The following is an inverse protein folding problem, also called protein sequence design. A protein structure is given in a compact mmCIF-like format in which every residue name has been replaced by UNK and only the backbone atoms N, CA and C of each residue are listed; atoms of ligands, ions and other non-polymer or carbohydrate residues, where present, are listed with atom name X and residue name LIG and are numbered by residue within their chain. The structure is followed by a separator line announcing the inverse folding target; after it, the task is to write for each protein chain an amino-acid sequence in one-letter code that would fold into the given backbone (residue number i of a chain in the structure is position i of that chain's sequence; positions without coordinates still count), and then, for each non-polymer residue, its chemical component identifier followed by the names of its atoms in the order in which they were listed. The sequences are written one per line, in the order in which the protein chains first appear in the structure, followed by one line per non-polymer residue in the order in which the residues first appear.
data_IF_465733219726
#
_entry.id   IF_465733219726
#
_cell.length_a   1.000
_cell.length_b   1.000
_cell.length_c   1.000
_cell.angle_alpha   90.00
_cell.angle_beta   90.00
_cell.angle_gamma   90.00
#
_symmetry.space_group_name_H-M   'P 1'
#
loop_
_entity.id
_entity.type
_entity.pdbx_description
1 polymer ?
#
# COMPACT_ATOMS: atom_id res chain seq x y z
N UNK A 1 23.69 -0.81 -48.60
CA UNK A 1 24.07 -1.68 -47.22
C UNK A 1 24.28 -1.22 -46.13
N UNK A 2 22.86 0.13 -46.27
CA UNK A 2 22.82 1.08 -45.43
C UNK A 2 21.44 0.86 -45.04
N UNK A 3 20.43 0.34 -45.51
CA UNK A 3 19.13 -0.20 -45.03
C UNK A 3 18.92 -0.89 -43.96
N UNK A 4 19.47 -1.60 -44.00
CA UNK A 4 19.71 -3.11 -42.74
C UNK A 4 20.35 -2.37 -41.79
N UNK A 5 20.91 -1.70 -41.33
CA UNK A 5 21.46 -0.44 -40.37
C UNK A 5 20.36 0.32 -39.52
N UNK A 6 19.85 0.69 -40.43
CA UNK A 6 18.43 1.56 -40.04
C UNK A 6 17.61 1.15 -39.08
N UNK A 7 16.97 0.11 -40.15
CA UNK A 7 16.11 -0.73 -39.35
C UNK A 7 16.31 -1.63 -38.16
N UNK A 8 17.58 -1.80 -37.71
CA UNK A 8 18.44 -2.74 -36.88
C UNK A 8 18.21 -1.19 -35.13
N UNK A 9 18.80 -0.56 -35.67
CA UNK A 9 18.46 0.98 -34.85
C UNK A 9 17.43 1.27 -34.07
N UNK A 10 16.52 1.20 -35.37
CA UNK A 10 15.06 2.05 -35.46
C UNK A 10 14.60 0.52 -34.67
N UNK A 11 14.57 -0.69 -34.11
CA UNK A 11 13.68 -1.79 -33.56
C UNK A 11 14.87 -1.90 -32.03
N UNK A 12 15.86 -1.92 -32.29
CA UNK A 12 16.68 -1.60 -30.73
C UNK A 12 16.08 -0.01 -29.90
N UNK A 13 15.95 0.91 -30.39
CA UNK A 13 15.52 1.95 -30.23
C UNK A 13 13.93 2.20 -29.53
N UNK A 14 12.85 1.21 -29.72
CA UNK A 14 11.29 0.93 -29.78
C UNK A 14 11.50 0.01 -28.80
N UNK A 15 12.35 -1.24 -28.62
CA UNK A 15 12.66 -1.94 -27.28
C UNK A 15 13.17 -1.19 -26.52
N UNK A 16 14.31 -0.53 -26.27
CA UNK A 16 14.57 0.48 -24.59
C UNK A 16 13.17 1.23 -24.39
N UNK A 17 12.32 1.79 -25.20
CA UNK A 17 11.70 2.83 -25.02
C UNK A 17 10.39 1.52 -24.07
N UNK A 18 10.31 0.30 -24.58
CA UNK A 18 8.97 -0.56 -23.71
C UNK A 18 9.60 -0.87 -22.63
N UNK A 19 10.73 -1.23 -22.18
CA UNK A 19 11.49 -1.66 -21.10
C UNK A 19 11.15 -0.36 -20.15
N UNK A 20 12.23 1.13 -20.47
CA UNK A 20 11.69 1.97 -19.80
C UNK A 20 10.04 2.53 -19.85
N UNK A 21 9.10 2.54 -20.46
CA UNK A 21 8.08 2.76 -20.05
C UNK A 21 7.28 1.71 -19.63
N UNK A 22 7.77 0.21 -19.60
CA UNK A 22 6.71 -1.11 -18.91
C UNK A 22 7.54 -1.01 -17.34
N UNK A 23 8.46 -0.26 -17.31
CA UNK A 23 9.10 -0.17 -15.75
C UNK A 23 8.48 1.27 -15.15
N UNK A 24 8.05 2.21 -16.06
CA UNK A 24 7.13 3.22 -15.24
C UNK A 24 5.57 2.67 -15.19
N UNK A 25 5.25 1.92 -14.91
CA UNK A 25 4.26 1.65 -14.08
C UNK A 25 3.59 2.02 -12.90
N UNK A 26 3.50 3.76 -13.03
CA UNK A 26 2.72 5.00 -12.49
C UNK A 26 1.81 4.26 -10.99
N UNK A 27 2.69 3.86 -10.04
CA UNK A 27 1.45 4.28 -8.91
C UNK A 27 0.61 4.84 -9.00
N UNK A 28 -0.98 4.68 -9.11
CA UNK A 28 -1.75 5.39 -9.42
C UNK A 28 -1.37 7.06 -9.12
N UNK A 29 -1.34 8.00 -9.59
CA UNK A 29 -1.42 9.44 -8.79
C UNK A 29 -2.21 10.03 -8.17
N UNK A 30 -3.82 9.21 -8.55
CA UNK A 30 -5.03 9.42 -7.72
C UNK A 30 -4.98 8.89 -6.25
N UNK A 31 -4.19 7.72 -6.12
CA UNK A 31 -4.26 6.99 -4.89
C UNK A 31 -3.26 5.61 -4.83
N UNK A 32 -3.86 5.37 -3.58
CA UNK A 32 -2.83 3.97 -2.94
C UNK A 32 -3.04 2.93 -3.41
N UNK A 33 -2.54 1.63 -3.52
CA UNK A 33 -2.78 0.29 -3.12
C UNK A 33 -2.96 -0.01 -1.58
N UNK A 34 -3.27 -0.76 -1.33
CA UNK A 34 -3.73 -1.82 0.11
C UNK A 34 -3.58 -2.96 0.44
N UNK A 35 -2.96 -3.25 1.01
CA UNK A 35 -3.46 -5.07 1.49
C UNK A 35 -2.34 -5.74 0.51
N UNK A 36 -2.45 -7.42 0.84
CA UNK A 36 -2.19 -8.27 0.67
C UNK A 36 -1.87 -8.37 -1.40
N UNK A 37 -1.03 -7.73 -2.31
CA UNK A 37 -1.16 -7.83 -3.58
C UNK A 37 -2.05 -6.40 -3.75
N UNK A 38 -2.09 -5.48 -2.92
CA UNK A 38 -2.60 -4.09 -3.71
C UNK A 38 -4.52 -4.55 -4.01
N UNK A 39 -5.00 -5.09 -3.08
CA UNK A 39 -6.77 -5.29 -3.43
C UNK A 39 -7.25 -4.31 -2.99
N UNK A 40 -6.56 -3.17 -2.03
CA UNK A 40 -7.58 -2.50 -1.99
C UNK A 40 -6.89 -1.34 -2.70
N UNK A 41 -7.98 -0.16 -3.22
CA UNK A 41 -7.67 1.05 -3.54
C UNK A 41 -7.95 2.23 -2.19
N UNK A 42 -7.05 3.12 -1.90
CA UNK A 42 -7.29 4.27 -1.21
C UNK A 42 -7.35 5.85 -2.07
N UNK A 43 -8.34 6.70 -2.24
CA UNK A 43 -7.81 7.91 -3.22
C UNK A 43 -7.09 8.41 -2.00
N UNK A 44 -6.19 9.86 -2.60
CA UNK A 44 -5.38 10.47 -1.88
C UNK A 44 -6.27 11.16 -1.07
N UNK A 45 -5.20 11.39 0.02
CA UNK A 45 -6.06 12.01 1.30
C UNK A 45 -7.10 11.00 2.01
N UNK A 46 -7.14 10.32 1.51
CA UNK A 46 -8.28 8.89 2.25
C UNK A 46 -7.51 8.62 3.11
N UNK A 47 -8.40 8.71 4.79
CA UNK A 47 -7.80 7.74 5.75
C UNK A 47 -8.73 6.36 6.09
N UNK A 48 -8.31 5.25 6.31
CA UNK A 48 -9.08 4.17 6.56
C UNK A 48 -8.57 3.66 8.05
N UNK A 49 -9.66 3.41 9.05
CA UNK A 49 -9.63 2.37 9.83
C UNK A 49 -9.43 0.76 9.88
N UNK A 50 -8.95 0.35 10.22
CA UNK A 50 -8.28 -1.11 10.37
C UNK A 50 -8.69 -1.53 11.94
N UNK A 51 -9.40 -2.78 11.05
CA UNK A 51 -9.66 -3.92 13.12
C UNK A 51 -8.43 -4.85 13.10
N UNK A 52 -8.36 -5.41 12.00
CA UNK A 52 -7.17 -6.40 11.86
C UNK A 52 -6.57 -6.47 10.20
N UNK A 53 -5.21 -5.88 10.73
CA UNK A 53 -4.86 -5.89 11.74
C UNK A 53 -5.16 -4.23 12.30
N UNK A 54 -5.17 -4.25 13.69
CA UNK A 54 -5.39 -3.00 14.34
C UNK A 54 -4.69 -1.55 13.54
N UNK A 55 -5.09 -0.86 12.11
CA UNK A 55 -3.88 0.26 12.34
C UNK A 55 -4.78 0.95 11.78
N UNK A 56 -4.15 2.19 11.38
CA UNK A 56 -4.80 3.34 10.50
C UNK A 56 -3.93 3.89 9.24
N UNK A 57 -4.23 3.61 8.12
CA UNK A 57 -4.25 3.81 6.64
C UNK A 57 -4.20 4.81 5.88
N UNK A 58 -3.14 5.93 6.35
CA UNK A 58 -3.19 7.26 5.33
C UNK A 58 -2.58 7.52 3.75
N UNK A 59 -3.37 7.60 2.86
CA UNK A 59 -3.15 7.71 1.50
C UNK A 59 -2.40 9.64 1.11
N UNK A 60 -1.07 9.65 1.12
CA UNK A 60 -0.52 10.60 0.26
C UNK A 60 0.13 10.71 -1.09
N UNK A 61 0.39 11.14 -1.58
CA UNK A 61 1.03 11.19 -2.52
C UNK A 61 1.65 9.54 -3.49
N UNK A 62 0.16 8.80 -3.69
CA UNK A 62 0.94 7.30 -3.52
C UNK A 62 1.02 6.38 -2.80
N UNK A 63 1.65 7.56 -1.34
CA UNK A 63 2.45 6.50 -0.53
C UNK A 63 1.67 6.11 0.78
N UNK A 64 1.06 5.02 1.57
CA UNK A 64 0.70 4.45 2.65
C UNK A 64 1.51 5.03 3.83
N UNK A 65 0.56 5.81 4.24
CA UNK A 65 1.58 5.92 5.91
C UNK A 65 0.52 5.25 6.73
N UNK A 66 0.92 4.34 7.74
CA UNK A 66 0.34 2.63 8.39
C UNK A 66 0.86 3.32 9.90
N UNK A 67 0.03 3.77 10.65
CA UNK A 67 0.17 4.18 11.96
C UNK A 67 -0.83 3.29 12.96
N UNK A 68 0.25 2.19 13.78
CA UNK A 68 0.26 1.31 14.40
C UNK A 68 -0.44 1.46 16.10
N UNK A 69 -1.11 0.85 16.96
CA UNK A 69 -0.99 0.81 18.24
C UNK A 69 0.24 0.99 18.89
N UNK A 70 -0.16 2.24 19.64
CA UNK A 70 1.81 2.18 20.56
C UNK A 70 1.23 1.57 21.84
N UNK A 71 -0.28 1.35 22.43
CA UNK A 71 -0.53 0.23 23.71
C UNK A 71 0.25 -1.21 23.49
N UNK A 72 1.22 -1.31 24.33
CA UNK A 72 1.39 -2.88 24.47
C UNK A 72 0.20 -3.44 24.66
N UNK A 73 0.03 -4.59 24.72
CA UNK A 73 -1.41 -5.52 24.94
C UNK A 73 -0.49 -5.80 26.81
N UNK A 74 -1.89 -5.48 28.06
CA UNK A 74 -1.34 -6.07 29.06
C UNK A 74 -0.65 -7.35 29.68
N UNK A 75 0.07 -7.72 30.12
CA UNK A 75 0.62 -8.86 30.41
C UNK A 75 -0.22 -9.70 31.64
N UNK A 76 -1.16 -9.53 30.95
CA UNK A 76 -2.72 -10.03 31.66
C UNK A 76 -4.04 -11.32 31.41
N UNK A 77 -4.48 -12.35 32.25
CA UNK A 77 -4.92 -13.41 31.58
C UNK A 77 -6.20 -12.95 30.92
N UNK A 78 -7.28 -13.25 30.47
CA UNK A 78 -8.36 -12.81 29.78
C UNK A 78 -8.34 -11.61 29.15
N UNK A 79 -7.17 -10.91 28.94
CA UNK A 79 -7.18 -9.57 27.99
C UNK A 79 -7.66 -10.10 26.60
N UNK A 80 -8.69 -8.85 26.11
CA UNK A 80 -9.23 -9.19 25.11
C UNK A 80 -8.91 -8.01 24.14
N UNK A 81 -9.02 -7.57 23.00
CA UNK A 81 -9.21 -6.54 21.82
C UNK A 81 -10.33 -6.11 21.99
N UNK A 82 -10.14 -4.70 22.58
CA UNK A 82 -11.96 -3.72 22.11
C UNK A 82 -12.28 -3.90 21.06
N UNK A 83 -13.71 -3.98 20.91
CA UNK A 83 -14.07 -4.56 19.68
C UNK A 83 -14.57 -3.26 18.74
N UNK A 84 -14.24 -2.98 17.64
CA UNK A 84 -13.98 -1.99 17.04
C UNK A 84 -12.99 -1.62 15.73
N UNK A 85 -12.73 -0.33 14.68
CA UNK A 85 -11.62 0.25 14.15
C UNK A 85 -10.33 0.55 15.50
N UNK A 86 -9.78 1.28 14.66
CA UNK A 86 -8.66 1.68 15.10
C UNK A 86 -9.25 3.79 15.51
N UNK A 87 -9.20 3.99 16.35
CA UNK A 87 -7.92 3.50 17.64
C UNK A 87 -8.27 2.45 18.39
N UNK A 88 -9.95 2.21 18.68
CA UNK A 88 -10.37 1.75 19.70
C UNK A 88 -10.01 0.45 20.06
N UNK A 89 -10.20 -0.46 18.81
CA UNK A 89 -8.94 -1.82 18.81
C UNK A 89 -7.82 -2.03 19.61
N UNK A 90 -6.77 -0.69 19.55
CA UNK A 90 -5.72 -0.67 20.54
C UNK A 90 -5.66 -0.68 21.91
N UNK A 91 -7.09 -0.36 22.47
CA UNK A 91 -7.65 -1.10 24.01
C UNK A 91 -7.82 -2.32 24.19
N UNK A 92 -7.87 -2.87 25.36
CA UNK A 92 -7.73 -3.80 26.13
C UNK A 92 -8.84 -3.66 26.75
N UNK A 93 -9.70 -5.44 27.32
CA UNK A 93 -10.95 -4.91 28.35
C UNK A 93 -10.58 -6.72 28.80
N UNK A 94 -10.24 -6.61 29.93
CA UNK A 94 -10.51 -7.88 30.89
C UNK A 94 -11.85 -8.64 30.93
N UNK A 95 -12.17 -9.90 30.22
CA UNK A 95 -13.11 -10.71 30.35
C UNK A 95 -13.04 -12.04 30.44
N UNK A 96 -13.26 -12.55 31.53
CA UNK A 96 -13.32 -14.08 31.44
C UNK A 96 -14.95 -14.23 31.92
#
# INVERSE_FOLDING_TARGET
MHTSTVVVIAICLLLISDVVYGARKKVPKDGCLVGKKGRRRMRDGQTVNSRFPCQQWHCSKGQVKVTNCTTKRPNLPCMNPMPGKFPTCCKYFYLC
#
